data_IF_534415881620
#
_entry.id   IF_534415881620
#
_cell.length_a   1.000
_cell.length_b   1.000
_cell.length_c   1.000
_cell.angle_alpha   90.00
_cell.angle_beta   90.00
_cell.angle_gamma   90.00
#
_symmetry.space_group_name_H-M   'P 1'
#
loop_
_entity.id
_entity.type
_entity.pdbx_description
1 polymer ?
#
# COMPACT_ATOMS: atom_id res chain seq x y z
N UNK A 1 8.93 33.80 -13.26
CA UNK A 1 9.95 32.87 -13.38
C UNK A 1 10.73 31.91 -12.33
N UNK A 2 11.63 32.90 -11.65
CA UNK A 2 12.58 32.39 -10.18
C UNK A 2 11.16 31.80 -9.15
N UNK A 3 10.39 32.94 -9.10
CA UNK A 3 9.38 33.04 -8.01
C UNK A 3 8.06 31.45 -8.16
N UNK A 4 8.00 31.36 -9.26
CA UNK A 4 7.30 29.98 -9.74
C UNK A 4 7.87 28.79 -9.00
N UNK A 5 9.18 28.53 -9.72
CA UNK A 5 9.96 27.65 -9.63
C UNK A 5 10.23 27.67 -7.60
N UNK A 6 10.32 28.65 -7.02
CA UNK A 6 10.98 28.19 -5.33
C UNK A 6 8.85 27.57 -5.26
N UNK A 7 8.02 28.59 -5.45
CA UNK A 7 6.87 27.88 -5.15
C UNK A 7 6.37 26.52 -5.47
N UNK A 8 6.64 26.11 -6.73
CA UNK A 8 6.95 24.49 -7.09
C UNK A 8 7.32 23.61 -6.32
N UNK A 9 8.56 24.10 -5.47
CA UNK A 9 9.36 23.39 -4.79
C UNK A 9 8.74 22.96 -3.46
N UNK A 10 8.28 24.23 -3.22
CA UNK A 10 7.38 23.93 -2.01
C UNK A 10 6.53 22.99 -1.81
N UNK A 11 5.81 22.48 -2.83
CA UNK A 11 4.83 21.24 -3.24
C UNK A 11 5.23 20.09 -3.27
N UNK A 12 6.69 20.07 -3.19
CA UNK A 12 7.32 18.70 -3.65
C UNK A 12 7.20 17.20 -2.94
N UNK A 13 6.72 17.89 -1.22
CA UNK A 13 6.59 16.94 0.22
C UNK A 13 5.11 16.51 -0.31
N UNK A 14 4.00 16.72 -0.65
CA UNK A 14 3.13 16.75 -0.94
C UNK A 14 2.55 15.61 -2.37
N UNK A 15 3.81 15.93 -3.42
CA UNK A 15 3.86 15.13 -4.20
C UNK A 15 3.91 14.20 -3.93
N UNK A 16 5.21 14.01 -3.45
CA UNK A 16 5.99 13.08 -2.88
C UNK A 16 5.06 11.89 -1.64
N UNK A 17 4.45 12.29 -1.04
CA UNK A 17 3.02 11.56 -0.66
C UNK A 17 2.27 11.46 -1.33
N UNK A 18 1.61 11.93 -1.62
CA UNK A 18 0.54 11.60 -2.63
C UNK A 18 1.13 10.91 -3.97
N UNK A 19 2.10 10.68 -4.77
CA UNK A 19 2.29 10.13 -5.42
C UNK A 19 2.74 8.47 -5.10
N UNK A 20 3.09 8.32 -4.09
CA UNK A 20 3.38 6.71 -4.08
C UNK A 20 2.30 5.81 -4.47
N UNK A 21 3.11 4.87 -5.28
CA UNK A 21 2.12 3.51 -5.52
C UNK A 21 1.41 3.06 -4.59
N UNK A 22 2.04 2.80 -3.49
CA UNK A 22 1.18 2.54 -1.91
C UNK A 22 -0.64 3.29 -1.62
N UNK A 23 -0.38 4.34 -2.32
CA UNK A 23 -1.51 5.53 -2.17
C UNK A 23 -2.72 4.89 -3.01
N UNK A 24 -3.71 4.97 -2.63
CA UNK A 24 -4.91 4.20 -3.05
C UNK A 24 -6.24 5.56 -3.08
N UNK A 25 -7.42 5.05 -3.68
CA UNK A 25 -8.65 5.92 -3.68
C UNK A 25 -8.67 6.10 -1.98
N UNK A 26 -9.06 5.28 -1.38
CA UNK A 26 -9.36 4.83 0.14
C UNK A 26 -8.42 6.04 0.96
N UNK A 27 -7.30 6.21 0.56
CA UNK A 27 -6.76 7.24 1.51
C UNK A 27 -6.88 8.44 1.13
N UNK A 28 -7.18 8.50 -0.34
CA UNK A 28 -7.90 10.15 -0.06
C UNK A 28 -9.36 10.31 0.09
N UNK A 29 -10.05 9.61 0.37
CA UNK A 29 -11.00 9.54 1.03
C UNK A 29 -10.81 10.00 2.56
N UNK A 30 -10.10 9.22 3.23
CA UNK A 30 -9.61 9.23 4.34
C UNK A 30 -8.67 10.77 4.90
N UNK A 31 -8.03 11.42 3.96
CA UNK A 31 -7.86 12.52 4.01
C UNK A 31 -8.65 13.65 3.70
N UNK A 32 -9.68 13.58 2.86
CA UNK A 32 -10.84 14.40 2.87
C UNK A 32 -11.60 14.53 3.82
N UNK A 33 -11.91 13.62 4.27
CA UNK A 33 -12.22 13.08 5.56
C UNK A 33 -12.35 13.89 6.90
N UNK A 34 -10.50 13.53 7.48
CA UNK A 34 -9.34 14.72 8.21
C UNK A 34 -9.79 16.23 7.96
N UNK A 35 -9.81 16.26 6.26
CA UNK A 35 -9.90 17.80 5.84
C UNK A 35 -10.88 18.66 6.21
N UNK A 36 -12.19 17.92 6.55
CA UNK A 36 -13.67 18.61 6.57
C UNK A 36 -14.08 18.89 5.09
N UNK A 37 -13.46 18.38 3.72
CA UNK A 37 -13.39 18.81 2.68
C UNK A 37 -14.67 17.40 1.36
N UNK A 38 -15.80 18.13 0.83
CA UNK A 38 -15.93 17.07 0.39
C UNK A 38 -15.60 17.21 -1.43
N UNK A 39 -14.36 16.51 -1.36
CA UNK A 39 -13.97 16.71 -3.10
C UNK A 39 -13.54 15.18 -3.51
N UNK A 40 -14.33 14.97 -4.91
CA UNK A 40 -14.58 13.87 -5.52
C UNK A 40 -12.84 13.63 -6.14
N UNK A 41 -12.72 12.46 -6.17
CA UNK A 41 -11.44 11.66 -6.54
C UNK A 41 -11.74 10.76 -8.17
N UNK A 42 -13.25 11.00 -8.40
CA UNK A 42 -13.76 10.02 -9.62
C UNK A 42 -13.57 10.92 -10.91
N UNK A 43 -13.29 12.45 -11.11
CA UNK A 43 -13.25 13.24 -12.18
C UNK A 43 -11.90 13.35 -12.25
N UNK A 44 -11.12 13.13 -11.83
CA UNK A 44 -9.20 13.11 -11.46
C UNK A 44 -9.05 14.61 -10.42
N UNK A 45 -8.35 14.68 -9.31
CA UNK A 45 -7.49 15.03 -8.84
C UNK A 45 -6.14 15.90 -9.26
N UNK A 46 -6.50 17.11 -9.39
CA UNK A 46 -5.02 18.57 -9.70
C UNK A 46 -4.35 18.89 -8.48
N UNK A 47 -3.14 18.86 -9.18
CA UNK A 47 -2.52 19.99 -7.72
C UNK A 47 -2.84 21.02 -6.91
N UNK A 48 -3.63 21.87 -8.47
CA UNK A 48 -4.05 22.96 -8.28
C UNK A 48 -5.55 23.09 -7.05
N UNK A 49 -6.63 22.12 -7.14
CA UNK A 49 -7.44 21.86 -6.23
C UNK A 49 -7.04 21.14 -5.20
N UNK A 50 -5.96 20.79 -4.54
CA UNK A 50 -5.35 20.45 -3.64
C UNK A 50 -4.45 21.62 -2.89
N UNK A 51 -4.16 22.59 -4.04
CA UNK A 51 -3.72 23.82 -3.52
C UNK A 51 -4.72 24.86 -2.67
N UNK A 52 -5.79 24.84 -3.57
CA UNK A 52 -6.87 25.89 -3.03
C UNK A 52 -7.45 25.03 -1.50
N UNK A 53 -7.61 23.81 -1.25
CA UNK A 53 -8.01 23.74 -0.04
C UNK A 53 -6.70 23.38 0.88
N UNK A 54 -5.82 24.26 1.03
CA UNK A 54 -4.54 24.32 1.85
C UNK A 54 -3.94 22.98 2.45
N UNK A 55 -3.59 22.00 1.01
CA UNK A 55 -3.24 20.90 1.54
C UNK A 55 -1.71 21.07 2.79
N UNK A 56 -0.88 21.69 2.10
CA UNK A 56 0.25 22.62 2.59
C UNK A 56 0.74 22.67 3.92
N UNK A 57 -0.84 23.03 4.44
CA UNK A 57 -1.41 24.07 5.70
C UNK A 57 -0.98 22.08 6.75
N UNK A 58 -1.72 21.20 6.02
CA UNK A 58 -1.65 19.60 6.98
C UNK A 58 -1.14 18.64 5.97
N UNK A 59 0.73 19.30 5.68
CA UNK A 59 1.73 18.41 5.24
C UNK A 59 1.35 17.10 6.34
N UNK A 60 1.67 17.03 7.53
CA UNK A 60 1.54 16.08 8.61
C UNK A 60 0.94 15.01 8.61
N UNK A 61 -0.77 15.18 7.97
CA UNK A 61 -1.80 14.74 8.08
C UNK A 61 -1.36 13.89 6.88
N UNK A 62 -0.83 14.50 5.62
CA UNK A 62 -0.96 13.91 4.66
C UNK A 62 0.23 13.00 4.50
N UNK A 63 1.45 13.23 5.29
CA UNK A 63 2.66 12.18 5.63
C UNK A 63 2.59 11.25 6.58
N UNK A 64 1.07 11.37 7.10
CA UNK A 64 0.90 10.28 8.28
C UNK A 64 0.16 8.95 7.79
N UNK A 65 -0.78 10.20 6.54
CA UNK A 65 -1.99 8.75 5.88
C UNK A 65 -0.83 7.98 5.27
N UNK A 66 0.36 8.57 4.34
CA UNK A 66 1.05 8.12 3.03
C UNK A 66 2.12 7.08 3.65
N UNK A 67 2.20 7.76 4.80
CA UNK A 67 3.17 6.17 6.11
C UNK A 67 2.43 4.98 6.22
N UNK A 68 1.10 5.56 6.24
CA UNK A 68 0.28 4.66 6.62
C UNK A 68 -0.43 3.28 5.42
N UNK A 69 0.03 3.98 4.54
CA UNK A 69 -0.48 3.26 3.00
C UNK A 69 0.90 2.68 2.89
N UNK A 70 2.20 2.84 2.87
CA UNK A 70 3.17 1.96 2.83
C UNK A 70 3.42 1.02 3.69
N UNK A 71 2.88 0.93 4.78
CA UNK A 71 3.04 -0.17 5.74
C UNK A 71 1.81 -1.34 5.43
N UNK A 72 0.87 -0.57 4.69
CA UNK A 72 -0.39 -1.80 4.56
C UNK A 72 0.24 -2.11 3.24
N UNK A 73 0.44 -1.55 1.92
CA UNK A 73 1.76 -1.84 0.99
C UNK A 73 2.60 -3.32 1.54
N UNK A 74 3.41 -2.41 2.31
CA UNK A 74 4.26 -4.04 2.91
C UNK A 74 3.66 -4.89 3.44
N UNK A 75 2.80 -5.29 3.82
CA UNK A 75 2.38 -5.76 5.09
C UNK A 75 1.35 -7.08 3.53
N UNK A 76 0.80 -6.50 2.76
CA UNK A 76 -0.27 -6.96 1.45
C UNK A 76 0.65 -7.90 1.06
N UNK A 77 1.97 -7.62 0.30
CA UNK A 77 3.05 -7.94 -0.36
C UNK A 77 3.50 -9.18 0.18
N UNK A 78 4.20 -8.67 1.76
CA UNK A 78 4.37 -10.09 2.13
C UNK A 78 3.70 -10.74 2.12
N UNK A 79 2.08 -10.65 2.87
CA UNK A 79 1.41 -11.73 2.62
C UNK A 79 1.02 -12.21 1.26
N UNK A 80 1.32 -12.18 -0.21
CA UNK A 80 1.44 -12.24 -1.29
C UNK A 80 2.24 -13.85 -1.48
N UNK A 81 3.09 -12.89 -1.00
CA UNK A 81 4.82 -13.53 -1.21
C UNK A 81 4.81 -14.53 -0.32
N UNK A 82 4.60 -15.00 1.14
CA UNK A 82 3.77 -16.24 1.61
C UNK A 82 2.95 -16.87 0.94
N UNK A 83 2.15 -16.66 0.64
CA UNK A 83 0.73 -17.09 -0.25
C UNK A 83 1.54 -17.66 -1.38
N UNK A 84 1.76 -17.44 -2.12
CA UNK A 84 2.76 -17.79 -3.44
C UNK A 84 4.07 -18.52 -3.47
N UNK A 85 5.02 -18.75 -1.94
CA UNK A 85 5.60 -19.59 -1.85
C UNK A 85 5.23 -20.82 -1.31
N UNK A 86 3.93 -21.00 -0.45
CA UNK A 86 2.86 -21.96 -0.36
C UNK A 86 2.43 -22.98 -1.14
N UNK A 87 1.47 -21.73 -2.56
CA UNK A 87 1.00 -22.69 -3.22
C UNK A 87 1.19 -23.92 -4.53
N UNK A 88 3.27 -23.81 -4.31
CA UNK A 88 3.91 -25.03 -5.08
C UNK A 88 4.09 -26.21 -3.78
N UNK A 89 3.77 -26.10 -2.50
CA UNK A 89 4.30 -27.11 -1.46
C UNK A 89 3.28 -28.10 -1.46
N UNK A 90 3.60 -29.55 -2.05
CA UNK A 90 3.50 -30.82 -1.85
C UNK A 90 3.54 -31.57 -0.95
N UNK A 91 2.76 -32.03 -0.12
CA UNK A 91 3.17 -33.23 0.66
C UNK A 91 3.59 -34.53 -0.36
N UNK A 92 4.44 -35.24 0.07
CA UNK A 92 5.26 -36.01 -0.06
C UNK A 92 4.42 -36.99 0.73
N UNK A 93 2.89 -37.88 0.11
CA UNK A 93 2.93 -39.40 0.82
C UNK A 93 3.22 -40.77 0.39
N UNK A 94 4.01 -41.87 0.91
CA UNK A 94 4.35 -42.84 0.52
C UNK A 94 3.32 -44.05 1.54
N UNK A 95 2.71 -45.14 0.45
CA UNK A 95 2.59 -45.84 1.08
C UNK A 95 3.05 -47.08 1.88
N UNK A 96 2.33 -47.36 3.60
CA UNK A 96 2.88 -47.97 4.54
C UNK A 96 3.09 -49.23 4.18
N UNK A 97 3.60 -50.06 4.06
CA UNK A 97 3.60 -51.33 3.95
C UNK A 97 2.21 -52.16 3.22
N UNK A 98 1.63 -52.96 4.00
CA UNK A 98 0.30 -53.61 3.01
C UNK A 98 -0.97 -53.50 4.44
N UNK A 99 -0.79 -52.20 4.70
CA UNK A 99 -2.09 -51.58 6.05
C UNK A 99 -3.15 -50.96 5.46
N UNK A 100 -3.00 -50.42 4.21
CA UNK A 100 -3.85 -49.29 3.31
C UNK A 100 -3.40 -48.17 3.77
N UNK A 101 -2.22 -47.62 4.52
CA UNK A 101 -1.90 -46.36 5.42
C UNK A 101 -0.96 -46.16 5.06
N UNK A 102 -0.91 -44.50 4.83
CA UNK A 102 0.31 -43.54 3.90
C UNK A 102 0.81 -42.59 4.76
N UNK A 103 2.43 -42.39 5.08
CA UNK A 103 3.44 -41.98 5.45
C UNK A 103 3.78 -40.50 4.98
N UNK A 104 3.65 -39.82 5.64
CA UNK A 104 3.97 -38.08 4.98
C UNK A 104 5.68 -38.28 5.38
N UNK A 105 5.95 -38.24 4.10
CA UNK A 105 7.84 -37.70 3.75
C UNK A 105 7.82 -36.35 3.52
N UNK A 106 9.32 -36.39 3.91
CA UNK A 106 9.51 -34.47 3.02
C UNK A 106 9.49 -33.44 3.94
N UNK A 107 9.03 -33.50 5.00
CA UNK A 107 9.01 -32.18 5.99
C UNK A 107 9.75 -31.41 6.47
N UNK A 108 10.71 -31.64 6.08
CA UNK A 108 12.20 -31.03 6.59
C UNK A 108 12.63 -29.55 5.99
N UNK A 109 11.80 -29.46 4.61
CA UNK A 109 11.82 -27.95 3.81
C UNK A 109 9.85 -27.21 4.76
N UNK A 110 9.46 -27.83 5.25
CA UNK A 110 8.09 -27.32 5.82
C UNK A 110 8.12 -27.04 7.40
N UNK A 111 9.22 -27.01 8.17
CA UNK A 111 9.98 -26.60 9.37
C UNK A 111 10.35 -25.39 9.57
#
# INVERSE_FOLDING_TARGET
>A
MRKDIVSFRANMPVIQALCQEAFQPMHFIMLFDELETDMDIEDGLTLQQLLEIGILDHIETVEKISGEAQKQHSLKTALATMKKEWKPMELQVLAYKNTGTYVVKGIDDIQ
#
